data_IF_941932398745
#
_entry.id   IF_941932398745
#
_cell.length_a   1.000
_cell.length_b   1.000
_cell.length_c   1.000
_cell.angle_alpha   90.00
_cell.angle_beta   90.00
_cell.angle_gamma   90.00
#
_symmetry.space_group_name_H-M   'P 1'
#
loop_
_entity.id
_entity.type
_entity.pdbx_description
1 polymer ?
#
# COMPACT_ATOMS: atom_id res chain seq x y z
N UNK A 1 20.38 -33.66 54.23
CA UNK A 1 19.16 -33.28 53.37
C UNK A 1 18.95 -32.20 52.89
N UNK A 2 19.47 -31.44 52.21
CA UNK A 2 19.58 -31.82 50.07
C UNK A 2 18.34 -31.35 49.85
N UNK A 3 18.37 -29.24 49.22
CA UNK A 3 17.74 -29.12 48.08
C UNK A 3 16.59 -29.05 48.26
N UNK A 4 15.19 -27.58 47.62
CA UNK A 4 15.26 -27.52 46.30
C UNK A 4 14.43 -25.89 46.63
N UNK A 5 15.25 -25.35 45.42
CA UNK A 5 14.55 -23.93 45.18
C UNK A 5 13.28 -23.71 44.06
N UNK A 6 12.75 -23.04 44.75
CA UNK A 6 11.59 -22.39 43.65
C UNK A 6 11.95 -20.99 43.50
N UNK A 7 12.27 -20.94 42.24
CA UNK A 7 12.77 -19.66 41.62
C UNK A 7 11.37 -19.15 40.45
N UNK A 8 10.47 -18.19 41.48
CA UNK A 8 9.60 -17.41 40.36
C UNK A 8 10.30 -16.38 40.28
N UNK A 9 10.99 -16.63 38.75
CA UNK A 9 10.84 -14.90 38.08
C UNK A 9 10.15 -14.69 36.96
N UNK A 10 9.55 -13.62 37.91
CA UNK A 10 8.41 -12.75 36.95
C UNK A 10 9.52 -12.18 35.86
N UNK A 11 8.29 -12.49 34.39
CA UNK A 11 8.91 -11.70 33.37
C UNK A 11 8.17 -10.38 33.37
N UNK A 12 9.15 -9.59 32.31
CA UNK A 12 8.57 -8.21 32.14
C UNK A 12 7.98 -8.05 31.02
N UNK A 13 7.13 -6.66 31.20
CA UNK A 13 6.04 -6.61 30.26
C UNK A 13 6.83 -5.70 28.63
N UNK A 14 5.94 -6.24 27.71
CA UNK A 14 7.07 -6.57 26.49
C UNK A 14 6.30 -5.15 26.10
N UNK A 15 7.22 -3.86 25.44
CA UNK A 15 6.87 -2.85 24.92
C UNK A 15 6.28 -2.58 23.59
N UNK A 16 5.09 -2.23 23.82
CA UNK A 16 4.73 -1.62 22.91
C UNK A 16 5.43 -0.95 21.47
N UNK A 17 5.41 -1.62 20.66
CA UNK A 17 6.18 -1.21 18.95
C UNK A 17 4.84 -0.41 18.71
N UNK A 18 5.05 1.01 18.71
CA UNK A 18 4.20 2.02 18.36
C UNK A 18 5.01 2.08 16.70
N UNK A 19 3.64 1.67 15.89
CA UNK A 19 3.68 1.34 14.16
C UNK A 19 3.42 2.40 14.14
N UNK A 20 4.54 3.98 13.95
CA UNK A 20 4.19 4.80 13.07
C UNK A 20 4.03 4.58 11.72
N UNK A 21 2.93 5.03 11.47
CA UNK A 21 2.50 5.16 9.90
C UNK A 21 3.05 5.71 8.76
N UNK A 22 3.42 4.99 7.43
CA UNK A 22 3.91 5.92 6.63
C UNK A 22 2.96 7.23 6.29
N UNK A 23 3.47 8.18 6.14
CA UNK A 23 2.83 9.59 5.54
C UNK A 23 2.48 9.35 4.05
N UNK A 24 1.50 9.30 4.00
CA UNK A 24 0.59 9.03 2.35
C UNK A 24 1.03 9.90 1.50
N UNK A 25 1.93 11.34 1.91
CA UNK A 25 2.97 11.81 0.99
C UNK A 25 4.20 11.18 -0.38
N UNK A 26 4.22 9.61 -0.02
CA UNK A 26 4.77 9.42 -0.39
C UNK A 26 4.09 8.67 -1.47
N UNK A 27 3.22 8.42 -1.60
CA UNK A 27 2.11 8.21 -2.25
C UNK A 27 1.41 8.42 -3.77
N UNK A 28 1.71 9.84 -3.80
CA UNK A 28 1.81 10.63 -5.63
C UNK A 28 2.41 10.58 -6.48
N UNK A 29 2.30 8.88 -7.58
CA UNK A 29 3.01 9.34 -8.69
C UNK A 29 2.01 10.52 -9.37
N UNK A 30 3.32 11.81 -9.65
CA UNK A 30 2.78 12.57 -10.11
C UNK A 30 3.92 12.01 -11.91
N UNK A 31 3.08 12.23 -12.82
CA UNK A 31 3.91 12.03 -14.53
C UNK A 31 3.99 13.29 -14.55
N UNK A 32 5.11 13.24 -15.29
CA UNK A 32 6.15 14.56 -15.90
C UNK A 32 6.86 14.25 -17.45
N UNK A 33 6.84 14.10 -18.48
CA UNK A 33 8.31 13.58 -19.14
C UNK A 33 9.09 14.58 -18.79
N UNK A 34 10.51 14.75 -19.35
CA UNK A 34 11.15 14.04 -20.71
C UNK A 34 12.22 14.10 -20.58
N UNK A 35 13.39 13.76 -21.44
CA UNK A 35 14.10 12.67 -21.89
C UNK A 35 15.65 12.77 -21.81
N UNK A 36 16.43 11.71 -21.94
CA UNK A 36 17.87 11.50 -22.39
C UNK A 36 18.84 11.25 -21.42
N UNK A 37 19.63 9.93 -21.63
CA UNK A 37 20.83 9.37 -21.87
C UNK A 37 21.96 9.66 -20.77
N UNK A 38 23.03 8.56 -20.18
CA UNK A 38 23.50 7.05 -20.49
C UNK A 38 24.16 7.30 -19.50
N UNK A 39 24.80 5.97 -19.14
CA UNK A 39 25.94 5.12 -18.58
C UNK A 39 26.07 3.93 -17.66
N UNK A 40 25.99 2.76 -18.58
CA UNK A 40 26.29 1.78 -18.11
C UNK A 40 27.14 1.68 -17.00
N UNK A 41 26.81 0.72 -15.74
CA UNK A 41 28.65 -0.01 -15.40
C UNK A 41 27.82 -0.93 -14.36
N UNK A 42 28.71 -2.37 -14.32
CA UNK A 42 27.92 -3.11 -13.25
C UNK A 42 28.99 -2.80 -11.87
N UNK A 43 28.00 -4.15 -11.22
CA UNK A 43 28.55 -4.83 -9.92
C UNK A 43 29.62 -3.68 -8.98
N UNK A 44 28.50 -3.91 -7.30
CA UNK A 44 29.07 -3.97 -6.07
C UNK A 44 28.16 -4.07 -5.23
N UNK A 45 28.59 -5.65 -4.50
CA UNK A 45 27.62 -6.35 -3.09
C UNK A 45 27.71 -5.42 -2.14
N UNK A 46 26.96 -4.66 -1.71
CA UNK A 46 27.02 -4.34 -0.28
C UNK A 46 25.52 -4.09 0.22
N UNK A 47 25.90 -4.74 1.46
CA UNK A 47 24.83 -4.99 2.63
C UNK A 47 23.51 -4.35 2.77
N UNK A 48 22.79 -4.57 2.68
CA UNK A 48 21.32 -3.42 2.14
C UNK A 48 20.32 -3.83 3.64
N UNK A 49 20.07 -2.51 4.04
CA UNK A 49 18.91 -2.11 4.81
C UNK A 49 17.87 -2.40 3.77
N UNK A 50 16.85 -2.87 4.51
CA UNK A 50 15.63 -3.56 3.16
C UNK A 50 15.01 -2.12 2.81
N UNK A 51 15.56 -1.49 1.93
CA UNK A 51 15.27 -0.50 1.05
C UNK A 51 13.99 -1.01 -0.48
N UNK A 52 12.92 -0.56 -0.21
CA UNK A 52 11.38 -1.10 -0.67
C UNK A 52 12.22 -1.04 -2.18
N UNK A 53 12.09 -2.37 -3.20
CA UNK A 53 12.80 -2.42 -4.65
C UNK A 53 11.84 -1.25 -5.46
N UNK A 54 12.41 -0.39 -6.07
CA UNK A 54 11.86 0.68 -6.75
C UNK A 54 11.76 -0.28 -7.91
N UNK A 55 10.17 -0.61 -9.08
CA UNK A 55 9.92 -0.87 -10.08
C UNK A 55 10.16 0.02 -11.13
N UNK A 56 10.98 -0.18 -12.17
CA UNK A 56 11.26 0.46 -13.28
C UNK A 56 10.45 0.68 -14.29
N UNK A 57 9.97 1.27 -15.22
CA UNK A 57 8.91 0.57 -16.98
C UNK A 57 9.48 -0.47 -17.49
N UNK A 58 10.93 -0.43 -18.05
CA UNK A 58 11.77 -1.62 -18.59
C UNK A 58 10.78 -2.94 -17.66
N UNK A 59 10.79 -3.01 -16.47
CA UNK A 59 10.83 -4.29 -15.49
C UNK A 59 9.44 -4.64 -15.55
N UNK A 60 8.45 -3.48 -15.76
CA UNK A 60 6.87 -3.69 -15.62
C UNK A 60 6.35 -4.51 -17.12
N UNK A 61 7.53 -3.44 -18.18
CA UNK A 61 7.09 -4.32 -19.56
C UNK A 61 7.47 -5.80 -19.69
N UNK A 62 9.01 -6.32 -18.96
CA UNK A 62 9.12 -7.82 -18.86
C UNK A 62 8.73 -8.26 -18.27
N UNK A 63 7.87 -8.15 -16.96
CA UNK A 63 6.90 -8.70 -16.28
C UNK A 63 5.54 -8.83 -17.30
N UNK A 64 4.96 -7.98 -17.72
CA UNK A 64 3.59 -8.31 -18.75
C UNK A 64 3.83 -9.35 -19.72
N UNK A 65 5.33 -9.09 -20.61
CA UNK A 65 5.71 -10.14 -21.59
C UNK A 65 5.95 -11.50 -20.98
N UNK A 66 6.58 -11.81 -19.94
CA UNK A 66 7.16 -12.90 -18.77
C UNK A 66 5.37 -13.56 -18.89
N UNK A 67 4.40 -12.59 -18.69
CA UNK A 67 3.04 -13.41 -18.12
C UNK A 67 1.95 -13.54 -19.52
N UNK A 68 1.75 -13.05 -20.58
CA UNK A 68 1.69 -13.32 -22.08
C UNK A 68 2.20 -14.35 -22.51
N UNK A 69 3.45 -14.74 -21.96
CA UNK A 69 4.14 -16.07 -22.81
C UNK A 69 3.99 -17.26 -21.85
N UNK A 70 3.71 -17.24 -20.78
CA UNK A 70 4.26 -18.32 -19.89
C UNK A 70 2.38 -19.24 -19.55
N UNK A 71 2.44 -20.56 -19.90
CA UNK A 71 1.46 -20.88 -19.77
C UNK A 71 1.05 -21.42 -17.85
N UNK A 72 2.03 -21.69 -17.58
CA UNK A 72 2.10 -22.04 -15.98
C UNK A 72 3.17 -20.83 -15.30
N UNK A 73 2.23 -20.38 -14.15
CA UNK A 73 2.83 -18.93 -13.33
C UNK A 73 3.91 -19.56 -12.09
N UNK A 74 4.88 -19.73 -12.27
CA UNK A 74 5.71 -19.89 -11.11
C UNK A 74 6.58 -18.62 -10.52
N UNK A 75 6.07 -17.78 -9.95
CA UNK A 75 6.47 -16.67 -9.33
C UNK A 75 7.97 -16.49 -8.93
N UNK A 76 8.38 -17.95 -7.88
CA UNK A 76 9.91 -17.96 -7.68
C UNK A 76 11.03 -17.86 -8.85
N UNK A 77 10.11 -19.08 -10.40
CA UNK A 77 11.35 -18.42 -11.29
C UNK A 77 10.94 -17.05 -12.09
N UNK A 78 9.66 -16.70 -12.10
CA UNK A 78 9.42 -15.33 -12.59
C UNK A 78 11.05 -14.27 -12.00
N UNK A 79 11.18 -14.19 -10.57
CA UNK A 79 11.74 -13.46 -9.87
C UNK A 79 13.46 -13.43 -10.27
N UNK A 80 14.14 -14.62 -11.04
CA UNK A 80 15.10 -14.89 -11.36
C UNK A 80 15.53 -13.38 -12.71
N UNK A 81 14.55 -13.38 -13.42
CA UNK A 81 14.17 -12.17 -14.32
C UNK A 81 14.83 -10.65 -13.50
N UNK A 82 14.61 -10.62 -12.38
CA UNK A 82 14.40 -9.34 -11.55
C UNK A 82 15.20 -9.29 -10.54
N UNK A 83 16.68 -8.54 -10.82
CA UNK A 83 17.84 -8.89 -9.85
C UNK A 83 17.30 -7.60 -8.52
N UNK A 84 17.59 -8.22 -7.26
CA UNK A 84 17.24 -8.06 -6.33
C UNK A 84 15.54 -8.03 -5.78
N UNK A 85 14.62 -8.69 -6.21
CA UNK A 85 13.43 -8.65 -6.70
C UNK A 85 12.83 -9.88 -5.92
N UNK A 86 12.25 -10.39 -5.08
CA UNK A 86 11.74 -11.55 -5.23
C UNK A 86 10.57 -12.34 -5.21
N UNK A 87 10.07 -13.37 -5.63
CA UNK A 87 8.64 -13.74 -6.34
C UNK A 87 7.58 -13.01 -5.56
N UNK A 88 7.63 -13.27 -4.43
CA UNK A 88 6.44 -12.44 -3.44
C UNK A 88 6.07 -11.04 -4.05
N UNK A 89 7.21 -10.17 -4.22
CA UNK A 89 7.03 -8.99 -5.01
C UNK A 89 6.70 -8.96 -6.46
N UNK A 90 7.37 -9.16 -7.38
CA UNK A 90 7.04 -9.89 -8.52
C UNK A 90 5.56 -10.14 -8.59
N UNK A 91 4.97 -10.92 -7.82
CA UNK A 91 3.41 -11.43 -7.73
C UNK A 91 2.67 -10.15 -7.17
N UNK A 92 2.88 -9.82 -6.05
CA UNK A 92 2.56 -8.16 -5.63
C UNK A 92 2.40 -7.14 -6.45
N UNK A 93 3.46 -6.98 -7.31
CA UNK A 93 3.28 -6.08 -8.73
C UNK A 93 2.20 -6.45 -9.65
N UNK A 94 2.23 -7.41 -10.41
CA UNK A 94 1.33 -7.89 -11.33
C UNK A 94 -0.20 -7.52 -10.68
N UNK A 95 -0.28 -8.57 -9.54
CA UNK A 95 -1.93 -8.22 -9.18
C UNK A 95 -2.03 -7.11 -8.76
N UNK A 96 -1.36 -6.18 -7.88
CA UNK A 96 -1.85 -5.24 -7.60
C UNK A 96 -1.79 -3.74 -8.76
N UNK A 97 -0.97 -4.28 -9.83
CA UNK A 97 -0.76 -3.02 -10.74
C UNK A 97 -0.69 -3.02 -12.04
N UNK A 98 -0.26 -4.37 -11.97
CA UNK A 98 0.00 -4.71 -14.07
C UNK A 98 -0.95 -5.67 -14.98
N UNK A 99 -2.00 -6.51 -13.70
CA UNK A 99 -2.65 -7.72 -14.37
C UNK A 99 -4.05 -7.03 -14.78
N UNK A 100 -4.55 -6.84 -16.42
CA UNK A 100 -5.25 -6.20 -17.45
C UNK A 100 -6.69 -6.03 -16.44
N UNK A 101 -6.65 -6.98 -15.30
CA UNK A 101 -8.10 -6.87 -14.49
C UNK A 101 -8.10 -5.69 -13.29
N UNK A 102 -6.68 -4.74 -13.27
CA UNK A 102 -7.08 -3.66 -12.53
C UNK A 102 -7.46 -2.56 -13.22
N UNK A 103 -7.77 -2.05 -12.82
CA UNK A 103 -8.72 -1.09 -13.08
C UNK A 103 -8.14 0.59 -12.93
N UNK A 104 -7.52 1.47 -13.52
CA UNK A 104 -6.66 2.43 -13.50
C UNK A 104 -7.64 4.03 -13.22
N UNK A 105 -8.60 4.01 -13.40
CA UNK A 105 -9.81 4.94 -13.39
C UNK A 105 -9.93 5.56 -11.97
N UNK A 106 -10.30 6.67 -12.01
CA UNK A 106 -10.52 7.34 -10.95
C UNK A 106 -11.46 6.26 -9.73
N UNK A 107 -11.89 6.93 -8.99
CA UNK A 107 -12.70 6.18 -7.84
C UNK A 107 -13.53 6.80 -7.96
N UNK A 108 -14.88 6.23 -8.79
CA UNK A 108 -16.42 7.02 -8.31
C UNK A 108 -17.03 6.65 -6.88
N UNK A 109 -17.93 7.78 -7.05
CA UNK A 109 -19.11 7.91 -5.47
C UNK A 109 -19.59 6.30 -5.36
N UNK A 110 -19.97 5.72 -6.52
CA UNK A 110 -20.89 4.40 -6.63
C UNK A 110 -19.71 3.38 -5.85
N UNK A 111 -18.67 3.50 -6.04
CA UNK A 111 -16.99 2.76 -5.99
C UNK A 111 -16.99 3.03 -4.09
N UNK A 112 -17.39 4.69 -4.04
CA UNK A 112 -16.63 4.77 -2.53
C UNK A 112 -17.89 4.82 -1.81
N UNK A 113 -18.99 4.81 -1.82
CA UNK A 113 -20.29 4.22 -1.07
C UNK A 113 -19.90 2.56 -0.86
N UNK A 114 -19.84 1.93 -1.64
CA UNK A 114 -19.57 0.16 -1.85
C UNK A 114 -18.91 0.30 -0.69
N UNK A 115 -17.31 0.90 -0.76
CA UNK A 115 -16.24 0.48 -0.27
C UNK A 115 -16.65 0.57 1.48
N UNK A 116 -17.36 1.71 1.36
CA UNK A 116 -17.60 2.18 2.97
C UNK A 116 -18.85 1.59 3.65
N UNK A 117 -19.56 0.67 2.58
CA UNK A 117 -21.42 0.03 3.43
C UNK A 117 -20.27 -1.41 3.47
N UNK A 118 -19.60 -2.04 2.81
CA UNK A 118 -19.16 -3.28 2.69
C UNK A 118 -17.67 -3.36 4.05
N UNK A 119 -17.14 -2.18 4.43
CA UNK A 119 -16.18 -1.90 5.25
C UNK A 119 -17.01 -1.73 6.40
N UNK A 120 -18.13 -1.34 6.63
CA UNK A 120 -18.87 -0.83 7.99
C UNK A 120 -19.67 -2.48 8.65
N UNK A 121 -19.94 -3.52 7.49
CA UNK A 121 -20.45 -4.77 7.39
C UNK A 121 -19.68 -5.51 7.96
N UNK A 122 -18.18 -5.31 7.33
CA UNK A 122 -16.88 -6.83 7.81
C UNK A 122 -15.53 -6.11 7.91
N UNK A 123 -15.23 -4.78 8.33
CA UNK A 123 -14.20 -4.38 8.94
C UNK A 123 -13.36 -4.12 7.97
N UNK A 124 -11.98 -4.70 8.33
CA UNK A 124 -10.83 -4.66 7.56
C UNK A 124 -10.61 -5.80 6.83
N UNK A 125 -11.44 -6.41 6.04
CA UNK A 125 -11.54 -8.00 5.44
C UNK A 125 -11.42 -7.34 4.08
N UNK A 126 -10.20 -6.44 3.66
CA UNK A 126 -9.98 -5.62 1.96
C UNK A 126 -10.40 -6.88 1.10
N UNK A 127 -9.86 -8.42 0.97
CA UNK A 127 -9.70 -9.01 -0.22
C UNK A 127 -11.35 -9.30 0.03
N UNK A 128 -11.89 -9.07 0.64
CA UNK A 128 -13.39 -9.41 0.92
C UNK A 128 -14.30 -8.44 -0.08
N UNK A 129 -13.49 -7.31 0.42
CA UNK A 129 -14.47 -5.99 0.02
C UNK A 129 -13.79 -5.44 -1.36
N UNK A 130 -12.51 -5.98 -1.67
CA UNK A 130 -12.24 -5.67 -3.43
C UNK A 130 -12.56 -6.84 -4.22
N UNK A 131 -13.24 -7.71 -3.78
CA UNK A 131 -14.46 -8.79 -4.55
C UNK A 131 -15.53 -8.20 -5.03
N UNK A 132 -16.49 -7.03 -4.07
CA UNK A 132 -17.52 -6.17 -4.30
C UNK A 132 -17.36 -5.12 -4.97
N UNK A 133 -16.01 -4.64 -5.53
CA UNK A 133 -15.50 -3.84 -6.46
C UNK A 133 -14.55 -3.95 -7.65
N UNK A 134 -15.31 -4.34 -8.95
CA UNK A 134 -14.67 -4.83 -9.60
C UNK A 134 -13.66 -4.14 -10.25
N UNK A 135 -12.31 -4.71 -10.48
CA UNK A 135 -11.33 -3.85 -11.32
C UNK A 135 -10.72 -3.55 -10.40
N UNK A 136 -10.77 -3.28 -8.53
CA UNK A 136 -9.80 -3.22 -7.79
C UNK A 136 -9.56 -3.57 -7.17
N UNK A 137 -8.08 -3.72 -7.21
CA UNK A 137 -7.34 -4.28 -5.91
C UNK A 137 -7.44 -4.22 -4.40
N UNK A 138 -7.26 -4.93 -3.40
CA UNK A 138 -7.06 -5.31 -2.19
C UNK A 138 -6.09 -3.81 -1.24
N UNK A 139 -5.16 -3.98 -1.94
CA UNK A 139 -4.03 -2.35 -1.86
C UNK A 139 -4.82 -1.25 -2.55
N UNK A 140 -5.75 -1.39 -3.44
CA UNK A 140 -6.21 -0.22 -3.71
C UNK A 140 -7.89 0.41 -2.90
N UNK A 141 -8.36 -0.74 -2.40
CA UNK A 141 -9.24 -0.36 -1.78
C UNK A 141 -8.80 -0.39 -0.60
N UNK A 142 -8.27 -0.86 0.36
CA UNK A 142 -7.67 -0.60 1.53
C UNK A 142 -7.11 0.99 1.38
N UNK A 143 -6.37 1.77 0.32
CA UNK A 143 -5.42 3.36 0.00
C UNK A 143 -6.87 3.81 0.40
N UNK A 144 -7.95 3.64 -0.22
CA UNK A 144 -8.68 4.23 -1.04
C UNK A 144 -9.49 4.62 0.46
N UNK A 145 -9.57 4.06 1.47
CA UNK A 145 -10.37 4.03 2.51
C UNK A 145 -9.73 4.53 3.47
N UNK A 146 -8.87 4.77 3.65
CA UNK A 146 -7.50 5.91 4.75
C UNK A 146 -8.02 7.08 3.76
N UNK A 147 -7.79 7.50 2.42
CA UNK A 147 -7.49 8.56 2.24
C UNK A 147 -9.44 9.14 2.16
N UNK A 148 -10.32 8.61 2.10
CA UNK A 148 -11.56 9.13 2.47
C UNK A 148 -11.59 9.01 4.24
N UNK A 149 -10.92 8.28 4.75
CA UNK A 149 -11.49 8.43 6.25
C UNK A 149 -10.44 9.98 6.68
N UNK A 150 -9.59 10.36 6.13
CA UNK A 150 -8.60 11.09 6.63
C UNK A 150 -8.96 12.28 6.16
N UNK A 151 -9.63 12.69 4.73
CA UNK A 151 -10.36 13.79 4.37
C UNK A 151 -11.70 14.12 5.49
N UNK A 152 -12.25 13.22 6.03
CA UNK A 152 -13.72 13.15 6.94
C UNK A 152 -13.01 13.76 8.00
N UNK A 153 -11.44 13.70 8.17
CA UNK A 153 -11.32 13.94 10.15
C UNK A 153 -11.17 15.57 9.26
N UNK A 154 -10.46 15.97 8.69
CA UNK A 154 -9.97 17.15 7.95
C UNK A 154 -11.74 18.68 7.98
N UNK A 155 -12.11 17.64 7.26
CA UNK A 155 -13.31 18.47 7.63
C UNK A 155 -14.75 18.45 8.57
N UNK A 156 -14.34 18.24 9.58
CA UNK A 156 -14.47 18.48 10.94
C UNK A 156 -14.35 19.47 11.54
N UNK A 157 -12.73 18.99 11.81
CA UNK A 157 -11.74 19.95 12.12
C UNK A 157 -11.82 21.39 11.78
N UNK A 158 -12.26 21.74 10.31
CA UNK A 158 -12.68 23.11 9.87
C UNK A 158 -13.93 23.43 10.53
N UNK A 159 -14.81 22.75 10.32
CA UNK A 159 -16.52 23.56 10.84
C UNK A 159 -16.14 23.97 11.95
N UNK A 160 -15.51 23.18 13.09
CA UNK A 160 -15.60 23.42 14.44
C UNK A 160 -14.41 24.84 14.76
N UNK A 161 -13.81 25.36 13.65
CA UNK A 161 -13.69 26.52 14.16
C UNK A 161 -13.80 27.99 13.43
N UNK A 162 -14.76 27.42 12.99
CA UNK A 162 -15.40 29.16 12.21
C UNK A 162 -15.81 30.29 13.91
N UNK A 163 -15.38 31.54 14.09
CA UNK A 163 -16.10 31.55 15.19
C UNK A 163 -17.01 32.26 15.13
N UNK A 164 -17.85 32.70 15.99
CA UNK A 164 -19.39 33.03 16.11
C UNK A 164 -19.19 34.59 15.97
N UNK A 165 -18.75 35.43 15.72
CA UNK A 165 -18.71 36.65 16.08
C UNK A 165 -19.07 37.54 14.43
N UNK A 166 -19.25 37.20 13.78
CA UNK A 166 -19.55 37.77 12.22
C UNK A 166 -21.21 38.25 12.15
N UNK A 167 -22.27 37.74 13.28
CA UNK A 167 -23.37 37.71 13.14
C UNK A 167 -23.97 39.11 13.96
N UNK A 168 -23.27 39.58 14.72
CA UNK A 168 -23.62 41.01 15.24
C UNK A 168 -22.20 42.34 15.12
N UNK A 169 -23.54 43.00 13.88
CA UNK A 169 -22.91 43.93 13.34
C UNK A 169 -23.36 44.87 11.71
N UNK A 170 -24.89 45.26 11.97
CA UNK A 170 -25.42 46.09 11.64
C UNK A 170 -26.96 46.32 12.54
N UNK A 171 -26.82 47.35 13.08
CA UNK A 171 -27.99 48.34 13.65
C UNK A 171 -27.16 49.85 13.34
#
# INVERSE_FOLDING_TARGET
MGDSSDSSKKSPAGAGSSSRGIPISMLLCNDAEKPEMEKVEASSSQSKGRSRPRWRREEDLRLKELMESRKKLNWSELALQFPGKSGKQVRLRWVDHLSPDIDKRPWTAEEDATLLREHKKYGNSWSRIAKAIPGRSDAMTKNRYYQLTRRKEKSVRKGENEPEDARRGSN
#
